data_IF_861430294585
#
_entry.id   IF_861430294585
#
_cell.length_a   1.000
_cell.length_b   1.000
_cell.length_c   1.000
_cell.angle_alpha   90.00
_cell.angle_beta   90.00
_cell.angle_gamma   90.00
#
_symmetry.space_group_name_H-M   'P 1'
#
loop_
_entity.id
_entity.type
_entity.pdbx_description
1 polymer ?
#
# COMPACT_ATOMS: atom_id res chain seq x y z
N UNK A 1 -11.87 29.36 7.20
CA UNK A 1 -12.22 27.76 7.46
C UNK A 1 -12.03 27.52 6.23
N UNK A 2 -11.57 26.07 6.35
CA UNK A 2 -10.61 25.23 5.56
C UNK A 2 -12.51 24.08 5.38
N UNK A 3 -12.53 23.45 4.43
CA UNK A 3 -13.17 22.57 3.77
C UNK A 3 -13.06 21.30 3.98
N UNK A 4 -11.25 21.32 3.82
CA UNK A 4 -10.85 19.51 4.01
C UNK A 4 -9.25 20.23 4.29
N UNK A 5 -8.85 19.90 5.46
CA UNK A 5 -7.04 19.43 5.93
C UNK A 5 -7.03 18.46 5.81
N UNK A 6 -5.53 17.94 5.49
CA UNK A 6 -4.81 17.04 4.62
C UNK A 6 -3.45 17.36 5.54
N UNK A 7 -3.34 16.09 6.34
CA UNK A 7 -1.65 16.08 7.56
C UNK A 7 -1.19 15.00 6.90
N UNK A 8 -0.25 15.12 6.58
CA UNK A 8 0.99 14.59 6.19
C UNK A 8 2.13 14.27 7.47
N UNK A 9 2.22 13.18 7.58
CA UNK A 9 2.99 12.74 8.73
C UNK A 9 4.57 12.38 7.95
N UNK A 10 5.53 12.14 9.49
CA UNK A 10 6.81 11.59 9.26
C UNK A 10 6.57 10.05 8.90
N UNK A 11 7.06 9.86 8.08
CA UNK A 11 7.33 7.84 7.96
C UNK A 11 7.20 7.50 9.46
N UNK A 12 6.98 6.15 9.82
CA UNK A 12 6.75 5.70 10.56
C UNK A 12 6.93 4.38 10.32
N UNK A 13 7.42 3.13 11.33
CA UNK A 13 8.36 1.65 11.10
C UNK A 13 7.27 1.14 12.17
N UNK A 14 6.69 0.66 11.48
CA UNK A 14 5.61 -0.89 12.02
C UNK A 14 6.14 -1.34 13.26
N UNK A 15 7.19 -1.59 13.08
CA UNK A 15 8.30 -3.05 14.03
C UNK A 15 8.58 -2.00 15.29
N UNK A 16 8.26 -0.85 15.66
CA UNK A 16 8.69 0.63 16.62
C UNK A 16 7.45 0.69 17.70
N UNK A 17 7.12 -0.10 18.29
CA UNK A 17 5.83 0.62 18.87
C UNK A 17 5.78 1.88 20.00
N UNK A 18 6.76 2.29 19.98
CA UNK A 18 6.66 3.91 20.71
C UNK A 18 6.15 4.55 19.67
N UNK A 19 6.79 4.19 18.32
CA UNK A 19 6.40 5.22 17.06
C UNK A 19 4.88 5.52 16.51
N UNK A 20 4.85 3.98 16.76
CA UNK A 20 3.01 3.38 16.18
C UNK A 20 2.01 3.99 17.61
N UNK A 21 2.34 4.16 18.33
CA UNK A 21 1.72 4.45 19.93
C UNK A 21 1.87 6.63 19.86
N UNK A 22 2.90 7.13 19.59
CA UNK A 22 3.01 8.45 19.14
C UNK A 22 1.51 8.86 18.26
N UNK A 23 1.68 8.06 17.35
CA UNK A 23 0.66 8.19 15.43
C UNK A 23 -0.70 8.17 15.77
N UNK A 24 -0.76 7.05 16.64
CA UNK A 24 -2.21 6.74 17.31
C UNK A 24 -2.82 7.63 18.02
N UNK A 25 -1.54 8.47 18.75
CA UNK A 25 -2.19 9.65 20.26
C UNK A 25 -2.43 10.51 19.42
N UNK A 26 -1.59 10.85 18.11
CA UNK A 26 -1.64 11.83 17.31
C UNK A 26 -2.99 12.16 16.60
N UNK A 27 -3.28 10.78 15.65
CA UNK A 27 -4.33 11.03 15.15
C UNK A 27 -5.57 10.95 15.58
N UNK A 28 -5.90 10.47 16.91
CA UNK A 28 -7.14 10.54 17.75
C UNK A 28 -7.24 12.08 18.26
N UNK A 29 -6.32 12.50 18.91
CA UNK A 29 -6.11 14.11 19.20
C UNK A 29 -7.01 14.84 18.31
N UNK A 30 -6.41 14.84 16.98
CA UNK A 30 -6.97 15.47 15.68
C UNK A 30 -8.22 14.99 15.26
N UNK A 31 -8.63 13.40 15.74
CA UNK A 31 -9.52 13.24 14.86
C UNK A 31 -9.75 12.97 13.49
N UNK A 32 -8.62 12.53 12.74
CA UNK A 32 -8.02 12.27 11.51
C UNK A 32 -8.53 10.77 11.32
N UNK A 33 -8.92 11.31 9.76
CA UNK A 33 -9.14 9.74 9.35
C UNK A 33 -7.88 9.79 8.72
N UNK A 34 -7.46 8.19 8.83
CA UNK A 34 -6.26 7.88 8.78
C UNK A 34 -5.78 7.00 7.32
N UNK A 35 -5.22 7.30 7.09
CA UNK A 35 -4.90 6.31 5.44
C UNK A 35 -3.79 5.76 5.15
N UNK A 36 -3.50 4.57 5.46
CA UNK A 36 -2.35 3.62 5.62
C UNK A 36 -1.80 4.17 3.96
N UNK A 37 -0.52 4.56 3.98
CA UNK A 37 0.02 4.56 2.57
C UNK A 37 1.91 4.00 2.46
N UNK A 38 1.18 2.69 1.52
CA UNK A 38 2.41 1.68 1.50
C UNK A 38 3.28 1.33 -0.04
N UNK A 39 4.37 1.73 -0.19
CA UNK A 39 4.67 1.36 -1.51
C UNK A 39 5.08 -0.24 -1.98
N UNK A 40 4.18 -0.52 -3.05
CA UNK A 40 4.38 -1.49 -3.92
C UNK A 40 5.61 -2.34 -3.73
N UNK A 41 5.93 -3.02 -3.92
CA UNK A 41 6.94 -4.04 -4.25
C UNK A 41 8.28 -4.48 -3.28
N UNK A 42 7.67 -3.94 -1.87
CA UNK A 42 7.99 -4.86 -0.61
C UNK A 42 7.62 -6.16 -0.42
N UNK A 43 7.86 -6.84 0.55
CA UNK A 43 8.02 -8.70 1.13
C UNK A 43 6.33 -8.27 0.68
N UNK A 44 5.75 -9.67 1.02
CA UNK A 44 4.50 -9.75 0.89
C UNK A 44 3.87 -10.41 2.45
N UNK A 45 5.22 -10.09 3.03
CA UNK A 45 4.52 -10.99 4.71
C UNK A 45 5.23 -9.35 5.26
N UNK A 46 5.92 -8.57 5.75
CA UNK A 46 6.20 -7.49 5.79
C UNK A 46 4.98 -6.62 5.48
N UNK A 47 4.67 -6.71 4.27
CA UNK A 47 3.52 -5.76 3.95
C UNK A 47 2.20 -6.11 4.81
N UNK A 48 2.43 -7.28 5.09
CA UNK A 48 0.35 -7.49 5.68
C UNK A 48 0.74 -7.31 6.87
N UNK A 49 2.21 -7.35 7.90
CA UNK A 49 2.19 -7.66 8.95
C UNK A 49 2.18 -6.02 9.21
N UNK A 50 2.63 -4.93 8.30
CA UNK A 50 2.42 -3.31 8.52
C UNK A 50 1.08 -3.31 8.72
N UNK A 51 0.50 -3.38 7.67
CA UNK A 51 -1.10 -3.49 7.71
C UNK A 51 -2.03 -3.75 8.62
N UNK A 52 -1.53 -4.94 9.09
CA UNK A 52 -2.14 -5.52 10.18
C UNK A 52 -1.96 -4.32 11.61
N UNK A 53 -0.69 -4.06 12.08
CA UNK A 53 -0.32 -3.07 13.07
C UNK A 53 -1.11 -1.73 12.56
N UNK A 54 -0.57 -1.28 11.54
CA UNK A 54 -1.71 0.22 11.42
C UNK A 54 -2.71 0.16 11.63
N UNK A 55 -3.71 -0.81 10.67
CA UNK A 55 -5.11 -1.39 11.32
C UNK A 55 -5.32 -1.20 12.57
N UNK A 56 -4.79 -2.01 13.27
CA UNK A 56 -4.81 -2.20 14.60
C UNK A 56 -4.12 -0.66 15.78
N UNK A 57 -3.65 0.18 14.96
CA UNK A 57 -3.39 1.82 15.42
C UNK A 57 -4.66 2.49 15.24
N UNK A 58 -5.42 1.63 14.23
CA UNK A 58 -6.52 2.72 13.28
C UNK A 58 -7.03 3.40 12.39
N UNK A 59 -5.66 2.61 11.50
CA UNK A 59 -5.77 3.06 9.77
C UNK A 59 -7.34 2.40 8.95
N UNK A 60 -8.01 3.67 8.50
CA UNK A 60 -8.82 2.86 7.95
C UNK A 60 -8.94 2.87 6.36
N UNK A 61 -8.02 3.06 5.45
CA UNK A 61 -8.00 2.23 4.44
C UNK A 61 -6.77 2.43 4.06
N UNK A 62 -6.27 1.55 2.96
CA UNK A 62 -5.22 1.36 2.31
C UNK A 62 -5.09 2.02 0.73
N UNK A 63 -3.87 3.17 0.76
CA UNK A 63 -3.45 3.32 -0.34
C UNK A 63 -2.27 2.92 -0.81
N UNK A 64 -2.11 2.78 -2.22
CA UNK A 64 -0.72 1.68 -2.53
C UNK A 64 -0.07 2.47 -3.66
N UNK A 65 1.37 2.95 -3.19
CA UNK A 65 2.19 3.64 -4.47
C UNK A 65 3.46 2.78 -4.91
N UNK A 66 3.64 3.45 -5.77
CA UNK A 66 5.09 2.76 -6.97
C UNK A 66 4.52 1.80 -7.48
N UNK A 67 3.03 1.82 -8.10
CA UNK A 67 2.77 0.24 -8.92
C UNK A 67 3.69 0.26 -10.47
N UNK A 68 4.26 1.33 -10.70
CA UNK A 68 5.03 1.32 -11.92
C UNK A 68 6.50 0.58 -11.49
N UNK A 69 6.85 0.68 -10.27
CA UNK A 69 8.05 0.30 -9.74
C UNK A 69 8.33 -1.36 -9.41
N UNK A 70 7.06 -1.73 -9.20
CA UNK A 70 6.41 -3.29 -8.65
C UNK A 70 6.52 -4.13 -9.73
N UNK A 71 6.95 -5.01 -9.69
CA UNK A 71 6.95 -6.29 -10.39
C UNK A 71 5.85 -7.12 -9.75
N UNK A 72 5.52 -7.29 -8.68
CA UNK A 72 5.04 -8.71 -8.11
C UNK A 72 3.51 -7.89 -6.97
N UNK A 73 2.60 -8.06 -7.00
CA UNK A 73 1.28 -7.41 -6.58
C UNK A 73 0.30 -8.31 -5.45
N UNK A 74 1.09 -9.15 -5.06
CA UNK A 74 0.26 -9.84 -4.35
C UNK A 74 0.11 -9.51 -2.69
N UNK A 75 1.56 -8.72 -2.43
CA UNK A 75 1.02 -8.50 -0.84
C UNK A 75 0.17 -7.25 -0.99
N UNK A 76 -0.20 -6.30 -2.18
CA UNK A 76 -1.22 -5.66 -1.97
C UNK A 76 -2.74 -6.55 -1.14
N UNK A 77 -3.02 -7.42 -1.92
CA UNK A 77 -3.89 -8.39 -1.38
C UNK A 77 -3.28 -8.74 -0.07
N UNK A 78 -2.33 -9.72 0.42
CA UNK A 78 -1.85 -9.56 1.31
C UNK A 78 -2.38 -8.70 2.56
N UNK A 79 -1.99 -7.48 2.35
CA UNK A 79 -2.17 -6.27 3.14
C UNK A 79 -3.50 -5.87 3.55
N UNK A 80 -4.65 -6.08 2.41
CA UNK A 80 -5.76 -5.56 2.45
C UNK A 80 -6.85 -6.55 3.28
N UNK A 81 -5.90 -8.45 3.42
CA UNK A 81 -6.57 -9.02 3.93
C UNK A 81 -6.68 -9.29 5.14
N UNK A 82 -5.39 -9.05 6.18
CA UNK A 82 -4.40 -9.27 7.34
C UNK A 82 -5.11 -7.91 7.87
N UNK A 83 -4.87 -6.58 7.15
CA UNK A 83 -5.07 -5.47 7.99
C UNK A 83 -6.67 -5.55 7.99
N UNK A 84 -7.23 -6.20 7.46
CA UNK A 84 -9.01 -5.70 6.87
C UNK A 84 -8.97 -4.69 6.60
N UNK A 85 -8.16 -3.69 5.64
CA UNK A 85 -8.53 -2.50 5.38
C UNK A 85 -8.84 -2.76 3.64
N UNK A 86 -9.89 -1.66 3.08
CA UNK A 86 -10.40 -1.04 1.86
C UNK A 86 -9.16 -0.94 1.11
N UNK A 87 -8.87 -1.04 0.18
CA UNK A 87 -8.09 -0.52 -0.78
C UNK A 87 -8.68 0.74 -1.44
N UNK A 88 -8.44 1.75 -1.25
CA UNK A 88 -8.69 3.01 -1.76
C UNK A 88 -8.18 3.46 -2.82
N UNK A 89 -7.05 3.75 -3.01
CA UNK A 89 -6.72 4.03 -4.47
C UNK A 89 -5.14 3.66 -4.46
N UNK A 90 -4.55 3.74 -5.24
CA UNK A 90 -3.10 3.34 -6.14
C UNK A 90 -2.24 4.63 -6.83
N UNK A 91 -1.19 4.52 -6.42
CA UNK A 91 -0.01 5.39 -7.70
C UNK A 91 0.42 4.82 -8.62
N UNK A 92 0.84 4.75 -9.97
CA UNK A 92 0.87 3.68 -10.56
C UNK A 92 2.15 5.18 -12.15
N UNK A 93 2.52 6.39 -11.49
CA UNK A 93 2.80 6.85 -12.22
C UNK A 93 4.29 7.90 -11.01
N UNK A 94 4.81 8.59 -11.14
CA UNK A 94 5.73 9.77 -10.24
C UNK A 94 5.44 11.00 -10.74
N UNK A 95 4.20 10.70 -11.78
CA UNK A 95 3.57 12.49 -12.03
C UNK A 95 2.05 12.63 -11.37
N UNK A 96 2.45 13.49 -10.43
CA UNK A 96 1.31 14.12 -9.60
C UNK A 96 -0.23 14.04 -10.07
N UNK A 97 0.14 15.23 -11.50
CA UNK A 97 -1.21 15.14 -12.00
C UNK A 97 -2.05 14.23 -12.52
N UNK A 98 -1.37 12.97 -12.83
CA UNK A 98 -2.27 11.84 -13.22
C UNK A 98 -2.17 10.42 -11.93
N UNK A 99 -1.65 10.94 -10.90
CA UNK A 99 -1.37 9.65 -9.58
C UNK A 99 -2.44 8.96 -9.18
N UNK A 100 -3.23 9.12 -8.95
CA UNK A 100 -4.35 8.31 -8.48
C UNK A 100 -5.24 7.69 -9.24
N UNK A 101 -5.42 6.27 -8.85
CA UNK A 101 -6.47 5.53 -9.26
C UNK A 101 -7.36 4.63 -9.00
N UNK A 102 -8.55 5.04 -8.43
CA UNK A 102 -9.24 3.90 -7.89
C UNK A 102 -8.84 2.22 -8.38
N UNK A 103 -8.79 1.70 -7.53
CA UNK A 103 -8.07 0.48 -7.43
C UNK A 103 -9.44 -0.81 -6.66
N UNK A 104 -10.49 -0.87 -8.01
CA UNK A 104 -11.85 -1.85 -7.71
C UNK A 104 -11.31 -3.85 -7.87
N UNK A 105 -11.68 -4.12 -7.54
CA UNK A 105 -11.51 -5.38 -7.68
C UNK A 105 -11.41 -6.01 -9.23
N UNK A 106 -11.70 -5.46 -10.32
CA UNK A 106 -11.56 -5.33 -11.74
C UNK A 106 -10.33 -5.17 -11.78
N UNK A 107 -9.77 -4.15 -11.71
CA UNK A 107 -9.04 -3.22 -12.10
C UNK A 107 -7.55 -3.92 -11.29
N UNK A 108 -7.79 -4.29 -10.14
CA UNK A 108 -6.93 -5.48 -9.08
C UNK A 108 -6.58 -6.81 -9.87
N UNK A 109 -7.81 -7.40 -10.48
CA UNK A 109 -7.44 -8.59 -10.80
C UNK A 109 -6.61 -8.52 -12.21
N UNK A 110 -7.19 -7.66 -12.76
CA UNK A 110 -6.42 -7.02 -14.13
C UNK A 110 -4.77 -6.95 -14.14
N UNK A 111 -4.12 -6.09 -12.77
CA UNK A 111 -3.17 -5.50 -12.76
C UNK A 111 -2.39 -7.09 -12.47
N UNK A 112 -3.07 -8.15 -11.58
CA UNK A 112 -2.40 -9.34 -11.30
C UNK A 112 -2.45 -10.31 -12.62
N UNK A 113 -3.43 -10.38 -13.83
CA UNK A 113 -3.27 -11.67 -14.82
C UNK A 113 -2.25 -10.56 -15.67
N UNK A 114 -1.55 -9.27 -15.50
CA UNK A 114 -0.79 -9.03 -16.64
C UNK A 114 0.64 -8.97 -15.87
N UNK A 115 0.36 -8.97 -14.91
CA UNK A 115 2.18 -9.43 -14.11
C UNK A 115 2.23 -10.67 -14.16
N UNK A 116 1.13 -12.04 -14.30
CA UNK A 116 1.70 -13.37 -14.13
C UNK A 116 1.64 -13.88 -15.24
N UNK A 117 1.04 -13.21 -16.73
CA UNK A 117 2.10 -13.30 -18.12
C UNK A 117 3.08 -12.98 -18.33
N UNK A 118 3.22 -11.66 -17.59
CA UNK A 118 4.79 -11.11 -18.00
C UNK A 118 5.57 -11.98 -17.23
N UNK A 119 5.31 -12.67 -15.95
CA UNK A 119 6.06 -13.46 -15.08
C UNK A 119 6.26 -15.08 -15.96
N UNK A 120 5.63 -15.08 -16.82
CA UNK A 120 5.35 -16.62 -17.55
C UNK A 120 6.22 -16.44 -18.66
N UNK A 121 6.28 -15.33 -19.43
CA UNK A 121 6.25 -15.24 -20.92
C UNK A 121 8.15 -14.69 -20.95
N UNK A 122 8.77 -14.79 -19.24
CA UNK A 122 10.09 -14.77 -19.40
C UNK A 122 10.91 -15.99 -20.32
N UNK A 123 12.21 -15.48 -20.91
CA UNK A 123 12.94 -16.85 -21.36
C UNK A 123 14.25 -16.82 -20.45
N UNK A 124 14.04 -18.54 -20.73
CA UNK A 124 14.38 -18.97 -19.26
C UNK A 124 15.87 -18.92 -19.97
N UNK A 125 16.94 -18.08 -19.13
CA UNK A 125 18.47 -17.57 -19.58
C UNK A 125 19.10 -19.11 -19.66
N UNK A 126 19.07 -20.08 -20.43
CA UNK A 126 19.81 -20.65 -20.32
C UNK A 126 21.37 -20.86 -20.06
N UNK A 127 22.05 -21.02 -19.19
CA UNK A 127 22.71 -21.37 -18.47
C UNK A 127 24.12 -22.01 -19.11
N UNK A 128 24.50 -20.78 -19.78
CA UNK A 128 25.69 -21.17 -20.68
C UNK A 128 27.03 -22.41 -19.84
N UNK A 129 26.95 -23.07 -20.61
CA UNK A 129 27.87 -24.19 -20.15
C UNK A 129 29.30 -23.71 -20.55
#
# INVERSE_FOLDING_TARGET
DADLVLIDTPGCNPFAPSEVDDLKTFATAVAARQILVLSAGIDCADFADAAEIFAAAGADSLHVTRLDCARRYGGIIAAAVEGRLPIAEASATPFIANGLSSLNPVSLARLLNETAFKLGNRPVARAAS
#
